data_IF_878634820042
#
_entry.id   IF_878634820042
#
_cell.length_a   1.000
_cell.length_b   1.000
_cell.length_c   1.000
_cell.angle_alpha   90.00
_cell.angle_beta   90.00
_cell.angle_gamma   90.00
#
_symmetry.space_group_name_H-M   'P 1'
#
loop_
_entity.id
_entity.type
_entity.pdbx_description
1 polymer ?
#
# COMPACT_ATOMS: atom_id res chain seq x y z
N UNK A 1 0.08 -15.27 -9.52
CA UNK A 1 0.40 -15.45 -8.33
C UNK A 1 -0.40 -15.83 -7.14
N UNK A 2 -0.64 -16.63 -6.36
CA UNK A 2 -1.57 -17.16 -5.29
C UNK A 2 -1.06 -15.78 -4.43
N UNK A 3 -1.77 -14.98 -3.76
CA UNK A 3 -1.38 -13.58 -3.04
C UNK A 3 -1.36 -14.23 -1.36
N UNK A 4 -0.48 -14.15 -0.62
CA UNK A 4 -0.23 -14.79 0.68
C UNK A 4 -0.81 -13.21 1.40
N UNK A 5 -2.00 -14.22 2.44
CA UNK A 5 -2.21 -13.43 2.81
C UNK A 5 -1.53 -13.47 4.51
N UNK A 6 -1.72 -12.19 5.06
CA UNK A 6 -0.67 -11.61 6.38
C UNK A 6 -1.57 -11.27 7.37
N UNK A 7 -1.74 -11.65 8.54
CA UNK A 7 -1.84 -11.56 9.79
C UNK A 7 -1.65 -9.79 10.34
N UNK A 8 -2.30 -9.40 10.78
CA UNK A 8 -1.84 -7.95 11.34
C UNK A 8 -0.57 -7.28 12.16
N UNK A 9 -0.40 -8.66 12.65
CA UNK A 9 0.89 -8.38 13.53
C UNK A 9 2.84 -8.18 12.09
N UNK A 10 2.19 -9.63 11.40
CA UNK A 10 2.76 -10.02 10.39
C UNK A 10 3.38 -8.37 9.58
N UNK A 11 2.25 -8.05 9.12
CA UNK A 11 2.17 -6.70 8.45
C UNK A 11 2.94 -5.44 8.95
N UNK A 12 2.18 -5.63 10.35
CA UNK A 12 3.36 -4.26 11.25
C UNK A 12 5.10 -4.77 11.00
N UNK A 13 5.39 -6.73 11.51
CA UNK A 13 6.41 -6.20 11.35
C UNK A 13 7.42 -6.03 10.02
N UNK A 14 6.67 -6.33 8.91
CA UNK A 14 7.23 -5.99 7.59
C UNK A 14 7.46 -4.49 7.57
N UNK A 15 6.43 -3.28 8.40
CA UNK A 15 6.43 -1.99 8.08
C UNK A 15 7.69 -2.06 8.50
N UNK A 16 7.95 -2.22 10.40
CA UNK A 16 9.07 -2.08 10.71
C UNK A 16 10.45 -2.41 10.34
N UNK A 17 10.38 -3.74 9.63
CA UNK A 17 11.41 -3.92 8.67
C UNK A 17 11.70 -3.06 7.80
N UNK A 18 11.00 -2.35 7.52
CA UNK A 18 11.17 -1.10 6.19
C UNK A 18 10.38 -1.37 5.12
N UNK A 19 9.17 -2.26 4.93
CA UNK A 19 8.05 -2.04 3.56
C UNK A 19 7.73 -1.04 3.68
N UNK A 20 7.25 -0.95 2.25
CA UNK A 20 6.50 0.11 1.58
C UNK A 20 4.77 -0.24 1.59
N UNK A 21 4.56 0.47 2.33
CA UNK A 21 2.85 0.57 2.17
C UNK A 21 2.43 1.37 1.28
N UNK A 22 1.23 0.56 0.46
CA UNK A 22 0.73 1.61 -0.75
C UNK A 22 -0.49 1.54 -0.30
N UNK A 23 -1.40 2.59 -0.07
CA UNK A 23 -2.72 2.43 -0.19
C UNK A 23 -3.56 3.30 -2.12
N UNK A 24 -4.27 2.37 -2.22
CA UNK A 24 -4.68 2.26 -4.08
C UNK A 24 -6.28 2.92 -3.49
N UNK A 25 -6.49 3.60 -2.64
CA UNK A 25 -8.02 4.12 -2.82
C UNK A 25 -7.71 5.64 -2.88
N UNK A 26 -9.20 5.94 -3.88
CA UNK A 26 -8.99 7.31 -4.49
C UNK A 26 -8.24 8.57 -3.43
N UNK A 27 -7.76 9.63 -3.99
CA UNK A 27 -7.27 10.74 -3.15
C UNK A 27 -7.98 11.15 -2.17
N UNK A 28 -9.15 11.57 -2.52
CA UNK A 28 -10.36 11.68 -1.29
C UNK A 28 -10.59 10.90 -0.26
N UNK A 29 -10.10 9.56 -0.72
CA UNK A 29 -10.56 8.59 0.52
C UNK A 29 -9.71 8.79 1.53
N UNK A 30 -8.54 8.32 0.61
CA UNK A 30 -6.82 8.69 1.59
C UNK A 30 -6.93 9.85 2.45
N UNK A 31 -7.51 10.86 1.90
CA UNK A 31 -7.33 12.10 2.90
C UNK A 31 -8.21 12.40 3.85
N UNK A 32 -9.02 11.49 3.88
CA UNK A 32 -9.90 10.82 5.13
C UNK A 32 -9.60 10.07 6.18
N UNK A 33 -9.06 8.76 5.74
CA UNK A 33 -8.57 8.09 6.32
C UNK A 33 -7.92 7.29 5.81
N UNK A 34 -6.20 7.14 6.07
CA UNK A 34 -5.43 5.74 5.92
C UNK A 34 -4.32 5.34 6.86
N UNK A 35 -3.80 4.65 6.67
CA UNK A 35 -3.08 3.90 7.92
C UNK A 35 -1.84 4.86 7.74
N UNK A 36 -0.83 5.32 8.48
CA UNK A 36 0.42 6.09 8.69
C UNK A 36 1.17 5.80 7.86
N UNK A 37 1.66 6.81 7.26
CA UNK A 37 3.04 6.40 6.30
C UNK A 37 2.40 5.73 5.13
N UNK A 38 1.33 5.54 4.95
CA UNK A 38 1.33 4.53 3.57
C UNK A 38 1.83 6.15 2.21
N UNK A 39 1.46 5.74 1.14
CA UNK A 39 1.91 6.31 0.39
C UNK A 39 0.44 5.92 -1.28
N UNK A 40 -0.23 6.45 -1.46
CA UNK A 40 -1.11 6.86 -2.08
C UNK A 40 -0.60 6.88 -3.02
N UNK A 41 -1.18 5.37 -4.02
CA UNK A 41 -1.53 5.32 -5.69
C UNK A 41 -2.25 5.09 -5.80
N UNK A 42 -3.17 5.92 -6.07
CA UNK A 42 -4.72 5.57 -6.50
C UNK A 42 -4.89 4.25 -7.46
N UNK A 43 -5.73 3.28 -7.32
CA UNK A 43 -6.16 2.46 -8.28
C UNK A 43 -6.22 2.78 -9.62
N UNK A 44 -6.89 3.28 -10.09
CA UNK A 44 -6.93 4.37 -11.71
C UNK A 44 -6.35 4.61 -12.67
N UNK A 45 -4.73 4.86 -11.19
CA UNK A 45 -3.69 5.69 -11.97
C UNK A 45 -2.35 5.07 -11.87
N UNK A 46 -2.44 3.99 -11.37
CA UNK A 46 -1.40 2.28 -10.92
C UNK A 46 -0.59 2.55 -12.08
N UNK A 47 0.20 2.59 -12.99
CA UNK A 47 1.32 2.25 -13.90
C UNK A 47 2.56 2.18 -13.47
N UNK A 48 3.62 2.15 -14.63
CA UNK A 48 4.85 2.52 -14.43
C UNK A 48 5.10 3.55 -14.07
N UNK A 49 4.74 4.63 -14.07
CA UNK A 49 5.16 6.32 -14.02
C UNK A 49 4.73 6.73 -12.68
N UNK A 50 3.57 6.13 -11.95
CA UNK A 50 3.06 6.81 -10.72
C UNK A 50 4.00 5.73 -9.21
N UNK A 51 4.39 4.37 -9.88
CA UNK A 51 5.25 3.14 -9.13
C UNK A 51 6.68 3.90 -9.28
N UNK A 52 7.19 4.52 -10.23
CA UNK A 52 8.19 4.87 -10.61
C UNK A 52 9.38 5.73 -8.58
N UNK A 53 8.81 5.97 -8.16
CA UNK A 53 8.84 6.59 -6.64
C UNK A 53 9.08 5.18 -5.79
N UNK A 54 8.90 4.38 -6.12
CA UNK A 54 8.70 3.08 -5.08
C UNK A 54 9.99 2.45 -4.82
N UNK A 55 11.03 2.29 -3.80
CA UNK A 55 12.64 1.56 -3.89
C UNK A 55 11.95 0.19 -4.44
N UNK A 56 12.77 -0.39 -5.28
CA UNK A 56 12.19 -1.65 -5.71
C UNK A 56 13.42 -3.02 -4.75
N UNK A 57 14.04 -2.12 -4.28
CA UNK A 57 14.79 -2.99 -2.99
C UNK A 57 13.99 -3.48 -1.95
N UNK A 58 13.16 -2.56 -1.56
CA UNK A 58 12.04 -2.82 -0.06
C UNK A 58 11.13 -3.20 -0.45
N UNK A 59 10.36 -4.33 0.17
CA UNK A 59 8.60 -4.97 0.04
C UNK A 59 7.73 -3.72 -0.18
N UNK A 60 6.90 -4.38 -0.83
CA UNK A 60 5.56 -3.15 -1.47
C UNK A 60 4.51 -4.17 -0.65
N UNK A 61 4.08 -3.56 0.07
CA UNK A 61 2.32 -4.25 0.86
C UNK A 61 1.78 -3.03 0.13
N UNK A 62 0.66 -3.77 -0.58
CA UNK A 62 -0.50 -2.83 -1.38
C UNK A 62 -1.37 -3.10 -0.81
N UNK A 63 -2.84 -2.26 0.03
CA UNK A 63 -3.85 -2.60 0.45
C UNK A 63 -4.82 -1.87 -0.09
N UNK A 64 -6.05 -1.84 0.14
CA UNK A 64 -7.39 -1.29 -0.51
C UNK A 64 -8.04 -1.72 0.75
N UNK A 65 -9.09 -0.79 0.84
CA UNK A 65 -10.52 -0.78 1.82
C UNK A 65 -11.59 -0.78 1.25
N UNK A 66 -11.94 -2.30 1.02
CA UNK A 66 -13.76 -2.33 0.46
C UNK A 66 -14.73 -2.45 1.35
N UNK A 67 -15.67 -0.79 1.77
CA UNK A 67 -16.79 -1.69 2.46
C UNK A 67 -17.72 -1.86 1.36
N UNK A 68 -17.55 -3.38 1.34
CA UNK A 68 -19.24 -3.70 0.68
C UNK A 68 -19.56 -4.71 1.07
#
# INVERSE_FOLDING_TARGET
>A
MPSRVFSVSEVKQLLDDGAQLVDVLGEDEFERDHLPGAINIPLKRLDEKTVAGLDRKRPVLVYCNDFG
#
